data_IF_422764800647
#
_entry.id   IF_422764800647
#
_cell.length_a   1.000
_cell.length_b   1.000
_cell.length_c   1.000
_cell.angle_alpha   90.00
_cell.angle_beta   90.00
_cell.angle_gamma   90.00
#
_symmetry.space_group_name_H-M   'P 1'
#
loop_
_entity.id
_entity.type
_entity.pdbx_description
1 polymer ?
#
# COMPACT_ATOMS: atom_id res chain seq x y z
N UNK A 1 4.01 -6.59 -9.11
CA UNK A 1 4.73 -6.17 -8.01
C UNK A 1 4.09 -5.63 -6.97
N UNK A 2 2.81 -4.69 -7.30
CA UNK A 2 1.56 -4.40 -6.68
C UNK A 2 1.05 -5.74 -6.50
N UNK A 3 0.81 -6.56 -7.21
CA UNK A 3 0.12 -8.14 -6.45
C UNK A 3 0.63 -8.61 -5.39
N UNK A 4 1.63 -8.81 -4.98
CA UNK A 4 1.93 -9.25 -3.61
C UNK A 4 1.79 -7.95 -2.69
N UNK A 5 2.39 -6.77 -2.77
CA UNK A 5 1.70 -5.79 -2.17
C UNK A 5 0.67 -5.75 -1.76
N UNK A 6 -0.37 -6.45 -2.38
CA UNK A 6 -1.83 -6.16 -1.91
C UNK A 6 -2.21 -7.57 -1.50
N UNK A 7 -1.85 -8.43 -0.89
CA UNK A 7 -1.34 -9.64 0.06
C UNK A 7 -1.75 -9.19 1.44
N UNK A 8 -1.07 -8.70 1.90
CA UNK A 8 -0.88 -7.81 3.12
C UNK A 8 -1.71 -7.12 3.08
N UNK A 9 -2.10 -6.23 2.85
CA UNK A 9 -3.65 -5.29 2.69
C UNK A 9 -4.78 -6.31 2.77
N UNK A 10 -4.86 -6.78 1.70
CA UNK A 10 -6.45 -7.42 2.20
C UNK A 10 -6.17 -8.31 3.23
N UNK A 11 -5.07 -9.09 3.45
CA UNK A 11 -5.51 -10.13 5.12
C UNK A 11 -5.39 -9.13 6.01
N UNK A 12 -5.10 -7.87 6.38
CA UNK A 12 -5.40 -6.95 7.38
C UNK A 12 -6.78 -6.89 7.40
N UNK A 13 -7.73 -6.56 6.13
CA UNK A 13 -8.74 -6.48 6.40
C UNK A 13 -9.53 -7.88 6.89
N UNK A 14 -8.91 -8.41 6.07
CA UNK A 14 -9.86 -10.15 6.57
C UNK A 14 -9.75 -10.26 8.05
N UNK A 15 -8.10 -10.11 8.78
CA UNK A 15 -8.32 -9.96 10.48
C UNK A 15 -9.15 -9.59 11.08
N UNK A 16 -9.47 -8.11 10.68
CA UNK A 16 -9.72 -7.15 11.52
C UNK A 16 -11.45 -6.70 10.64
N UNK A 17 -12.51 -7.43 10.52
CA UNK A 17 -13.53 -7.30 10.54
C UNK A 17 -14.30 -6.16 10.40
N UNK A 18 -14.22 -6.06 12.04
CA UNK A 18 -14.56 -4.79 12.09
C UNK A 18 -13.97 -3.40 11.97
N UNK A 19 -12.83 -3.27 11.82
CA UNK A 19 -12.46 -2.16 10.50
C UNK A 19 -13.19 -1.58 9.74
N UNK A 20 -14.19 -0.48 10.05
CA UNK A 20 -14.24 0.58 8.67
C UNK A 20 -12.96 0.97 7.81
N UNK A 21 -13.35 0.54 6.83
CA UNK A 21 -12.11 0.28 5.66
C UNK A 21 -12.39 2.21 4.99
N UNK A 22 -13.41 2.36 4.86
CA UNK A 22 -13.43 4.13 4.71
C UNK A 22 -13.04 4.79 5.39
N UNK A 23 -12.72 4.27 6.65
CA UNK A 23 -12.18 5.08 7.95
C UNK A 23 -10.27 5.05 7.39
N UNK A 24 -9.73 4.32 6.79
CA UNK A 24 -8.13 4.34 6.05
C UNK A 24 -7.87 5.60 5.06
N UNK A 25 -7.02 6.28 5.81
CA UNK A 25 -7.11 7.97 5.09
C UNK A 25 -5.71 7.81 4.05
N UNK A 26 -4.28 7.08 4.37
CA UNK A 26 -3.65 6.58 3.18
C UNK A 26 -3.04 5.34 3.54
N UNK A 27 -2.12 4.75 2.54
CA UNK A 27 -1.25 3.74 2.57
C UNK A 27 0.07 3.86 1.87
N UNK A 28 0.75 4.18 2.84
CA UNK A 28 2.35 4.29 2.27
C UNK A 28 3.26 3.44 2.22
N UNK A 29 3.74 2.78 1.32
CA UNK A 29 4.81 2.17 0.95
C UNK A 29 6.02 1.96 0.62
N UNK A 30 6.87 2.01 1.05
CA UNK A 30 8.52 1.72 0.53
C UNK A 30 8.79 0.86 -0.68
N UNK A 31 9.33 1.89 -1.65
CA UNK A 31 9.70 0.67 -2.76
C UNK A 31 11.13 1.64 -3.29
N UNK A 32 12.00 0.50 -3.35
CA UNK A 32 13.41 1.40 -3.78
C UNK A 32 13.41 1.71 -5.27
N UNK A 33 13.06 0.50 -6.22
CA UNK A 33 13.04 0.78 -7.43
C UNK A 33 12.59 1.21 -8.49
N UNK A 34 10.62 1.35 -8.13
CA UNK A 34 10.22 2.29 -8.71
C UNK A 34 10.23 2.34 -10.48
N UNK A 35 10.35 0.87 -11.00
CA UNK A 35 10.73 1.34 -12.51
C UNK A 35 10.31 0.03 -13.13
N UNK A 36 9.22 -0.23 -14.30
CA UNK A 36 8.79 -1.56 -14.42
C UNK A 36 7.65 -1.84 -13.48
N UNK A 37 7.44 -2.84 -13.29
CA UNK A 37 6.03 -3.38 -12.37
C UNK A 37 5.82 -3.00 -10.83
N UNK A 38 6.88 -2.11 -10.49
CA UNK A 38 6.44 -1.15 -9.33
C UNK A 38 6.47 0.26 -9.43
N UNK A 39 6.24 0.97 -10.86
CA UNK A 39 5.89 2.09 -10.96
C UNK A 39 4.91 2.22 -10.87
N UNK A 40 4.69 4.00 -11.55
CA UNK A 40 3.26 4.71 -11.09
C UNK A 40 2.76 4.60 -9.79
N UNK A 41 3.16 4.53 -8.47
CA UNK A 41 3.20 4.46 -7.51
C UNK A 41 2.66 2.76 -7.09
N UNK A 42 3.15 2.11 -7.16
CA UNK A 42 2.67 0.60 -6.40
C UNK A 42 1.69 0.41 -5.43
N UNK A 43 1.93 1.33 -3.83
CA UNK A 43 0.66 1.75 -3.18
C UNK A 43 -0.42 2.11 -3.54
N UNK A 44 -0.72 3.13 -4.43
CA UNK A 44 -2.02 3.03 -5.07
C UNK A 44 -2.72 1.35 -5.72
N UNK A 45 -1.62 1.28 -6.60
CA UNK A 45 -1.62 0.22 -7.26
C UNK A 45 -1.99 -1.20 -6.54
N UNK A 46 -1.50 -1.05 -5.30
CA UNK A 46 -1.76 -2.14 -4.39
C UNK A 46 -2.93 -2.14 -3.20
N UNK A 47 -3.71 -1.08 -2.83
CA UNK A 47 -4.24 -0.47 -2.35
C UNK A 47 -5.64 -0.98 -3.07
N UNK A 48 -5.82 -0.67 -4.72
CA UNK A 48 -6.91 -0.80 -5.48
C UNK A 48 -6.80 -2.53 -5.47
N UNK A 49 -5.90 -3.03 -5.93
CA UNK A 49 -6.01 -4.70 -5.60
C UNK A 49 -6.44 -5.43 -4.52
N UNK A 50 -6.32 -4.88 -3.27
CA UNK A 50 -6.38 -5.41 -2.14
C UNK A 50 -8.22 -5.05 -1.92
N UNK A 51 -8.47 -4.42 -2.73
CA UNK A 51 -10.18 -4.23 -2.44
C UNK A 51 -10.25 -2.92 -1.43
N UNK A 52 -9.24 -2.10 -1.07
CA UNK A 52 -10.11 -0.86 -0.21
C UNK A 52 -10.83 0.19 -1.35
N UNK A 53 -11.16 0.87 -0.31
CA UNK A 53 -12.02 2.16 -1.18
C UNK A 53 -11.41 2.67 -2.02
N UNK A 54 -12.13 3.17 -2.80
CA UNK A 54 -11.31 4.15 -4.02
C UNK A 54 -10.86 5.59 -3.03
N UNK A 55 -11.50 5.47 -2.16
CA UNK A 55 -11.79 6.68 -1.07
C UNK A 55 -10.00 6.81 -0.68
N UNK A 56 -9.52 6.07 -0.12
CA UNK A 56 -8.22 5.45 0.25
C UNK A 56 -6.99 6.30 -1.04
N UNK A 57 -6.27 6.87 -0.32
CA UNK A 57 -5.18 7.44 -0.81
C UNK A 57 -4.05 6.42 -0.74
N UNK A 58 -2.61 6.69 -1.55
CA UNK A 58 -1.89 5.80 -1.67
C UNK A 58 -0.78 6.83 -2.26
N UNK A 59 0.38 6.41 -1.25
CA UNK A 59 1.96 6.65 -1.73
C UNK A 59 3.14 6.38 -1.42
N UNK A 60 3.95 5.94 -2.24
CA UNK A 60 5.16 5.48 -2.68
C UNK A 60 6.02 6.12 -2.78
N UNK A 61 7.24 5.81 -1.58
CA UNK A 61 8.04 6.30 -0.53
C UNK A 61 9.55 5.68 -1.18
N UNK A 62 10.65 6.47 -1.35
CA UNK A 62 12.24 5.84 -1.50
C UNK A 62 13.13 6.57 -0.70
N UNK A 63 13.89 5.53 0.54
CA UNK A 63 14.55 5.67 0.94
C UNK A 63 15.77 4.56 0.66
N UNK A 64 15.92 4.75 -0.14
CA UNK A 64 16.89 2.77 -0.57
C UNK A 64 16.26 1.96 0.47
N UNK A 65 17.12 0.84 1.18
CA UNK A 65 16.71 -0.05 2.17
C UNK A 65 15.69 0.68 3.19
N UNK A 66 16.08 1.75 3.36
CA UNK A 66 14.94 2.10 4.36
C UNK A 66 13.63 2.88 4.38
N UNK A 67 13.42 2.68 3.24
CA UNK A 67 11.86 2.87 2.79
C UNK A 67 10.97 2.42 3.44
N UNK A 68 10.88 1.12 3.89
CA UNK A 68 10.17 0.57 4.42
C UNK A 68 10.06 0.86 6.03
N UNK A 69 11.20 1.49 6.70
CA UNK A 69 10.65 2.17 7.70
C UNK A 69 10.50 3.47 7.99
N UNK A 70 10.97 4.38 7.05
CA UNK A 70 10.51 5.29 7.06
C UNK A 70 9.00 5.95 6.29
N UNK A 71 8.37 4.54 5.48
CA UNK A 71 6.82 4.28 5.83
C UNK A 71 6.09 4.93 7.04
N UNK A 72 7.05 4.35 8.17
CA UNK A 72 5.89 4.21 9.41
C UNK A 72 6.16 5.60 10.33
N UNK A 73 7.44 6.58 9.35
CA UNK A 73 7.13 7.71 10.44
C UNK A 73 7.83 7.87 11.32
#
# INVERSE_FOLDING_TARGET
>A
ADDLAAIPLRELLVRNPRLDAECIDDVILGCANQAGEDNRNVARMATLLAGLPQSVSGTTINRLCGSGLDALG
#
